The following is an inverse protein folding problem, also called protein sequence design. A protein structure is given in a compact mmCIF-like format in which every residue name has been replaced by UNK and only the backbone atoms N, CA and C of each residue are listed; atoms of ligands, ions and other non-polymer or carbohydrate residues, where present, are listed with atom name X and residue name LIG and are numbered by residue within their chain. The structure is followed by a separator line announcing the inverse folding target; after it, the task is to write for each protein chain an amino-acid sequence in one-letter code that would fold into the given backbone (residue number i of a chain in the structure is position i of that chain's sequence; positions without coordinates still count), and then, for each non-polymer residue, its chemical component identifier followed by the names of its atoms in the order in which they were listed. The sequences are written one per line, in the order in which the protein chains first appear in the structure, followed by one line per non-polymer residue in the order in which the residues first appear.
data_IF_570248295800
#
_entry.id   IF_570248295800
#
_cell.length_a   1.000
_cell.length_b   1.000
_cell.length_c   1.000
_cell.angle_alpha   90.00
_cell.angle_beta   90.00
_cell.angle_gamma   90.00
#
_symmetry.space_group_name_H-M   'P 1'
#
loop_
_entity.id
_entity.type
_entity.pdbx_description
1 polymer ?
#
# COMPACT_ATOMS: atom_id res chain seq x y z
N UNK A 1 -7.12 25.92 -12.12
CA UNK A 1 -7.62 25.75 -10.22
C UNK A 1 -6.25 24.98 -10.41
N UNK A 2 -6.94 23.48 -10.52
CA UNK A 2 -5.69 22.60 -10.76
C UNK A 2 -4.44 22.21 -10.61
N UNK A 3 -3.86 22.63 -11.52
CA UNK A 3 -2.79 23.07 -11.90
C UNK A 3 -1.87 24.23 -10.78
N UNK A 4 -2.32 25.24 -9.96
CA UNK A 4 -2.08 26.03 -9.72
C UNK A 4 -1.84 24.91 -7.87
N UNK A 5 -3.37 24.43 -7.64
CA UNK A 5 -3.23 24.09 -6.65
C UNK A 5 -2.02 22.54 -5.98
N UNK A 6 -1.59 22.01 -7.36
CA UNK A 6 -1.28 21.03 -7.12
C UNK A 6 0.57 21.48 -7.34
N UNK A 7 1.15 21.92 -7.90
CA UNK A 7 2.13 23.00 -7.95
C UNK A 7 2.54 23.72 -6.60
N UNK A 8 1.58 24.08 -5.87
CA UNK A 8 1.89 24.62 -4.44
C UNK A 8 2.17 23.68 -3.40
N UNK A 9 1.63 22.68 -3.76
CA UNK A 9 1.21 21.70 -2.64
C UNK A 9 3.20 20.46 -2.91
N UNK A 10 3.59 20.69 -4.34
CA UNK A 10 4.78 20.32 -5.00
C UNK A 10 5.67 21.47 -4.40
N UNK A 11 5.69 22.26 -4.38
CA UNK A 11 6.46 23.33 -4.06
C UNK A 11 6.26 23.42 -2.31
N UNK A 12 6.01 23.47 -1.53
CA UNK A 12 6.06 23.47 -0.01
C UNK A 12 4.67 23.25 0.85
N UNK A 13 4.78 23.00 1.69
CA UNK A 13 3.77 22.34 2.89
C UNK A 13 4.02 23.83 4.28
N UNK A 14 2.77 23.64 4.42
CA UNK A 14 2.53 24.24 6.33
C UNK A 14 3.48 23.23 7.24
N UNK A 15 4.98 23.34 7.14
CA UNK A 15 5.68 22.86 8.13
C UNK A 15 5.43 23.25 9.66
N UNK A 16 4.49 23.23 10.28
CA UNK A 16 4.20 23.31 11.27
C UNK A 16 3.49 22.85 12.23
N UNK A 17 4.33 22.83 13.89
CA UNK A 17 3.80 21.72 15.04
C UNK A 17 2.54 21.73 14.84
N UNK A 18 1.88 22.64 14.96
CA UNK A 18 0.24 22.37 14.99
C UNK A 18 0.00 21.56 14.12
N UNK A 19 0.04 21.64 12.29
CA UNK A 19 -0.42 21.04 11.33
C UNK A 19 0.09 19.63 11.68
N UNK A 20 1.61 19.27 12.27
CA UNK A 20 1.61 18.36 12.59
C UNK A 20 0.88 17.10 13.36
N UNK A 21 0.81 17.93 14.55
CA UNK A 21 0.05 17.20 15.87
C UNK A 21 -1.70 16.81 15.23
N UNK A 22 -2.16 17.93 14.23
CA UNK A 22 -3.55 17.33 13.88
C UNK A 22 -3.90 16.00 12.82
N UNK A 23 -2.69 16.65 11.94
CA UNK A 23 -2.15 14.87 10.83
C UNK A 23 -2.27 13.77 11.58
N UNK A 24 -1.15 13.84 12.85
CA UNK A 24 -0.57 12.80 13.58
C UNK A 24 -2.04 12.04 14.19
N UNK A 25 -2.32 12.91 14.83
CA UNK A 25 -3.86 12.59 15.51
C UNK A 25 -5.40 11.86 14.23
N UNK A 26 -4.60 12.07 13.21
CA UNK A 26 -6.00 11.64 12.40
C UNK A 26 -5.19 10.56 11.54
N UNK A 27 -4.17 10.33 11.54
CA UNK A 27 -3.21 9.11 11.14
C UNK A 27 -3.10 8.26 12.13
N UNK A 28 -3.25 8.27 13.35
CA UNK A 28 -3.24 7.50 14.23
C UNK A 28 -4.64 7.17 14.49
N UNK A 29 -5.53 8.03 14.11
CA UNK A 29 -7.11 7.19 14.44
C UNK A 29 -7.65 6.80 13.41
N UNK A 30 -7.14 6.85 12.02
CA UNK A 30 -6.96 5.89 10.96
C UNK A 30 -6.77 4.63 11.09
N UNK A 31 -5.04 4.46 11.56
CA UNK A 31 -4.48 3.10 12.09
C UNK A 31 -5.63 2.26 12.87
N UNK A 32 -5.98 2.89 14.15
CA UNK A 32 -7.02 2.27 15.33
C UNK A 32 -7.74 1.77 13.89
N UNK A 33 -8.84 2.97 13.28
CA UNK A 33 -9.74 2.12 12.87
C UNK A 33 -9.51 0.77 11.87
N UNK A 34 -8.68 1.01 11.51
CA UNK A 34 -8.40 0.24 9.60
C UNK A 34 -7.66 -1.16 10.98
N UNK A 35 -7.07 -1.12 11.82
CA UNK A 35 -6.00 -2.03 12.28
C UNK A 35 -6.19 -2.65 13.57
N UNK A 36 -6.81 -1.74 14.53
CA UNK A 36 -7.05 -2.39 16.01
C UNK A 36 -8.68 -2.50 16.11
N UNK A 37 -9.57 -1.92 15.90
CA UNK A 37 -11.28 -1.25 16.15
C UNK A 37 -12.11 -2.43 15.54
N UNK A 38 -11.54 -3.12 14.13
CA UNK A 38 -12.28 -3.70 13.61
C UNK A 38 -11.79 -5.88 13.36
N UNK A 39 -12.84 -6.30 13.75
CA UNK A 39 -12.52 -8.06 13.77
C UNK A 39 -11.48 -7.79 12.14
N UNK A 40 -10.77 -9.02 12.53
CA UNK A 40 -9.47 -9.32 11.52
C UNK A 40 -8.70 -7.82 10.75
N UNK A 41 -8.71 -7.04 11.82
CA UNK A 41 -8.22 -5.80 10.83
C UNK A 41 -6.52 -5.52 10.84
N UNK A 42 -5.82 -6.62 11.96
CA UNK A 42 -4.10 -6.57 12.31
C UNK A 42 -3.87 -7.94 11.49
N UNK A 43 -4.93 -8.15 10.83
CA UNK A 43 -4.41 -9.39 9.57
C UNK A 43 -2.97 -9.30 8.92
N UNK A 44 -3.32 -7.87 8.16
CA UNK A 44 -2.09 -7.11 7.17
C UNK A 44 -0.33 -6.99 7.94
N UNK A 45 -0.65 -6.70 9.77
CA UNK A 45 0.29 -6.56 10.83
C UNK A 45 0.52 -7.82 10.49
N UNK A 46 0.35 -9.15 10.98
CA UNK A 46 0.65 -10.27 11.62
C UNK A 46 1.12 -11.00 9.97
N UNK A 47 0.70 -11.46 9.06
CA UNK A 47 0.71 -12.11 7.67
C UNK A 47 2.14 -11.50 6.93
N UNK A 48 2.67 -10.19 6.68
CA UNK A 48 3.16 -9.93 6.23
C UNK A 48 4.47 -9.89 6.63
N UNK A 49 5.25 -9.93 7.75
CA UNK A 49 6.45 -10.73 8.56
C UNK A 49 6.55 -11.57 7.99
N UNK A 50 5.66 -12.52 8.05
CA UNK A 50 5.96 -14.05 7.77
C UNK A 50 6.22 -14.26 6.12
N UNK A 51 5.46 -13.23 5.46
CA UNK A 51 5.63 -13.42 4.00
C UNK A 51 7.41 -12.73 3.59
N UNK A 52 7.41 -11.56 4.40
CA UNK A 52 8.70 -11.14 3.97
C UNK A 52 9.76 -10.75 5.19
N UNK A 53 10.95 -11.04 5.64
CA UNK A 53 12.22 -10.87 6.26
C UNK A 53 12.57 -9.61 6.36
N UNK A 54 12.99 -9.31 4.76
CA UNK A 54 14.13 -8.45 5.08
C UNK A 54 13.46 -6.79 4.34
N UNK A 55 12.32 -7.17 3.23
CA UNK A 55 12.09 -6.24 2.76
C UNK A 55 11.00 -5.63 3.07
N UNK A 56 10.95 -4.34 2.98
CA UNK A 56 10.06 -3.22 3.47
C UNK A 56 8.60 -3.46 3.36
N UNK A 57 8.16 -4.69 2.55
CA UNK A 57 6.82 -4.95 2.50
C UNK A 57 6.40 -5.76 3.68
N UNK A 58 7.02 -6.44 4.45
CA UNK A 58 6.78 -6.32 6.28
C UNK A 58 6.17 -5.85 6.46
N UNK A 59 5.80 -4.59 6.18
CA UNK A 59 4.67 -3.76 7.09
C UNK A 59 3.96 -2.93 6.18
N UNK A 60 2.60 -3.31 6.44
CA UNK A 60 1.66 -2.03 5.73
C UNK A 60 2.04 -0.78 5.45
N UNK A 61 1.22 -0.05 4.42
CA UNK A 61 2.20 1.42 4.17
C UNK A 61 1.11 2.45 5.05
N UNK A 62 0.02 2.12 5.81
CA UNK A 62 -0.25 2.79 7.11
C UNK A 62 0.68 2.91 8.64
N UNK A 63 1.75 2.26 8.58
CA UNK A 63 3.04 2.35 9.52
C UNK A 63 2.96 0.78 10.02
N UNK A 64 3.84 0.40 10.77
CA UNK A 64 4.16 -0.62 11.28
C UNK A 64 3.76 -0.78 13.08
N UNK A 65 3.29 0.41 13.42
CA UNK A 65 3.08 0.54 15.00
C UNK A 65 2.88 1.63 15.16
N UNK A 66 1.44 1.75 15.74
CA UNK A 66 1.13 3.06 16.02
C UNK A 66 2.03 4.29 16.98
N UNK A 67 2.65 4.06 17.66
CA UNK A 67 3.78 4.28 17.98
C UNK A 67 4.78 5.28 17.25
N UNK A 68 5.08 4.22 15.97
CA UNK A 68 6.08 5.66 15.15
C UNK A 68 5.46 6.65 14.58
N UNK A 69 3.89 6.65 14.39
CA UNK A 69 3.07 7.28 13.64
C UNK A 69 3.10 8.65 14.49
N UNK A 70 3.05 8.27 16.55
CA UNK A 70 3.02 9.06 17.53
C UNK A 70 4.27 10.02 17.90
N UNK A 71 5.74 9.34 17.75
CA UNK A 71 6.86 9.86 17.90
C UNK A 71 7.65 10.35 16.33
N UNK A 72 6.28 10.52 15.59
CA UNK A 72 7.25 11.01 14.24
C UNK A 72 7.52 12.45 14.59
N UNK A 73 8.71 13.19 13.79
CA UNK A 73 9.31 14.15 13.94
C UNK A 73 8.64 15.13 12.60
N UNK A 74 8.59 16.84 12.95
CA UNK A 74 8.91 17.66 11.73
C UNK A 74 9.91 17.68 10.54
N UNK A 75 11.00 17.88 11.74
CA UNK A 75 11.92 17.31 10.22
C UNK A 75 12.13 16.09 9.94
N UNK A 76 11.53 15.18 10.38
CA UNK A 76 11.44 13.45 9.38
C UNK A 76 10.41 13.74 8.21
N UNK A 77 9.41 14.78 8.78
CA UNK A 77 8.67 15.18 7.52
C UNK A 77 8.72 15.91 6.40
N UNK A 78 9.54 16.95 6.86
CA UNK A 78 9.74 18.03 6.08
C UNK A 78 11.24 17.10 4.89
N UNK A 79 12.24 16.27 5.41
CA UNK A 79 13.47 15.41 5.13
C UNK A 79 12.66 14.87 4.12
N UNK A 80 11.37 13.90 4.29
CA UNK A 80 10.68 13.04 3.48
C UNK A 80 10.06 13.78 2.33
N UNK A 81 9.44 15.00 2.86
CA UNK A 81 8.79 15.80 1.61
C UNK A 81 10.13 16.00 0.93
N UNK A 82 11.27 16.76 1.08
CA UNK A 82 12.49 17.29 0.18
C UNK A 82 12.69 16.39 -0.32
N UNK A 83 12.95 15.22 -0.27
CA UNK A 83 14.11 13.86 -0.39
C UNK A 83 12.55 13.14 -1.97
N UNK A 84 11.23 13.35 -1.78
CA UNK A 84 10.63 12.56 -2.76
C UNK A 84 9.66 13.48 -3.73
N UNK A 85 8.95 14.75 -2.60
CA UNK A 85 8.02 15.74 -3.37
C UNK A 85 8.99 16.77 -4.42
N UNK A 86 9.19 16.09 -5.94
CA UNK A 86 9.96 16.95 -6.45
C UNK A 86 9.24 16.68 -8.31
N UNK A 87 9.73 17.79 -8.80
CA UNK A 87 8.86 17.42 -10.78
C UNK A 87 9.62 16.65 -11.30
N UNK A 88 11.02 16.50 -11.08
CA UNK A 88 11.42 15.27 -12.04
C UNK A 88 11.40 13.56 -10.77
N UNK A 89 10.69 13.81 -9.95
CA UNK A 89 10.13 12.36 -9.62
C UNK A 89 8.34 12.52 -9.34
N UNK A 90 8.00 12.82 -10.25
CA UNK A 90 6.26 12.65 -10.18
C UNK A 90 6.13 12.69 -11.95
N UNK A 91 4.77 12.43 -12.20
CA UNK A 91 4.45 11.79 -13.14
C UNK A 91 2.74 12.91 -13.63
N UNK A 92 2.90 13.85 -14.27
CA UNK A 92 1.63 14.73 -13.96
C UNK A 92 0.30 13.77 -15.37
N UNK A 93 -0.86 13.85 -14.74
CA UNK A 93 -1.78 12.87 -15.52
C UNK A 93 -2.71 13.73 -15.55
N UNK A 94 -2.95 14.32 -17.14
CA UNK A 94 -4.38 15.32 -17.30
C UNK A 94 -5.80 14.58 -17.98
N UNK A 95 -6.50 14.32 -17.37
CA UNK A 95 -7.71 14.28 -18.62
C UNK A 95 -8.79 15.28 -18.12
N UNK A 96 -9.79 15.33 -19.20
CA UNK A 96 -10.71 15.99 -18.98
C UNK A 96 -10.46 17.26 -20.18
N UNK A 97 -11.98 17.88 -20.71
CA UNK A 97 -11.85 18.64 -21.83
C UNK A 97 -10.52 19.57 -22.01
N UNK A 98 -9.89 19.63 -21.91
CA UNK A 98 -8.28 19.91 -22.46
C UNK A 98 -7.78 19.28 -23.44
N UNK A 99 -6.95 20.62 -24.38
CA UNK A 99 -6.53 19.94 -25.25
C UNK A 99 -4.57 19.44 -24.58
N UNK A 100 -3.88 18.95 -25.44
CA UNK A 100 -2.59 18.63 -24.81
C UNK A 100 -1.65 20.14 -25.19
N UNK A 101 -1.50 20.73 -25.97
CA UNK A 101 -0.69 22.06 -25.88
C UNK A 101 -1.29 22.63 -24.86
N UNK A 102 -2.88 22.99 -24.89
CA UNK A 102 -3.08 23.55 -22.73
C UNK A 102 -2.74 23.07 -21.68
N UNK A 103 -2.64 21.84 -22.28
CA UNK A 103 -2.13 21.09 -20.54
C UNK A 103 -0.28 21.15 -20.67
N UNK A 104 0.24 21.07 -22.33
CA UNK A 104 1.56 21.26 -21.40
C UNK A 104 2.01 22.92 -21.26
N UNK A 105 1.11 23.79 -21.52
CA UNK A 105 1.60 24.98 -21.89
C UNK A 105 1.10 25.13 -19.76
N UNK A 106 -0.20 25.13 -19.27
CA UNK A 106 -0.55 24.96 -18.02
C UNK A 106 0.70 24.33 -17.14
N UNK A 107 1.16 23.22 -17.43
CA UNK A 107 2.71 22.62 -16.70
C UNK A 107 3.29 23.42 -16.49
N UNK A 108 4.28 23.96 -17.90
CA UNK A 108 4.78 24.75 -18.02
C UNK A 108 5.21 26.01 -17.11
N UNK A 109 4.16 26.78 -16.99
CA UNK A 109 3.59 27.77 -16.47
C UNK A 109 3.86 27.22 -14.62
N UNK A 110 3.15 26.60 -14.33
CA UNK A 110 2.83 25.96 -12.85
C UNK A 110 3.86 25.29 -12.23
N UNK A 111 4.21 24.20 -13.00
CA UNK A 111 5.64 23.22 -12.33
C UNK A 111 6.72 23.69 -12.89
N UNK A 112 7.06 24.54 -13.91
CA UNK A 112 7.99 24.74 -14.58
C UNK A 112 9.37 25.52 -13.33
N UNK A 113 8.82 26.66 -12.91
CA UNK A 113 9.46 27.18 -11.73
C UNK A 113 10.04 26.78 -10.61
N UNK A 114 9.26 25.31 -10.77
CA UNK A 114 9.83 24.27 -9.29
C UNK A 114 11.25 23.81 -9.34
N UNK A 115 12.00 23.75 -9.16
CA UNK A 115 13.61 23.24 -9.28
C UNK A 115 13.27 21.85 -8.94
N UNK A 116 14.22 21.32 -9.73
CA UNK A 116 14.58 19.73 -9.56
C UNK A 116 15.63 19.25 -8.40
N UNK A 117 15.19 18.65 -7.95
CA UNK A 117 15.63 17.87 -6.72
C UNK A 117 16.41 16.73 -6.70
N UNK A 118 17.69 16.52 -5.93
CA UNK A 118 19.07 15.58 -6.60
C UNK A 118 17.79 14.16 -5.11
N UNK A 119 17.56 12.99 -6.09
CA UNK A 119 16.59 11.93 -5.45
C UNK A 119 17.38 11.25 -4.98
N UNK A 120 16.94 10.94 -3.91
CA UNK A 120 17.51 9.51 -3.33
C UNK A 120 17.04 8.03 -4.19
N UNK A 121 18.41 7.71 -4.34
CA UNK A 121 17.98 6.09 -5.04
C UNK A 121 17.82 4.90 -4.03
N UNK A 122 16.43 4.34 -4.17
CA UNK A 122 16.04 3.38 -3.46
C UNK A 122 16.83 2.35 -3.62
N UNK A 123 17.31 1.91 -2.76
CA UNK A 123 18.02 0.97 -2.46
C UNK A 123 17.72 -0.16 -1.55
N UNK A 124 16.48 -1.13 -2.31
CA UNK A 124 15.85 -2.01 -1.39
C UNK A 124 16.55 -3.77 -1.54
N UNK A 125 16.39 -3.96 -0.08
CA UNK A 125 17.23 -5.10 0.00
C UNK A 125 16.01 -6.35 -0.89
N UNK A 126 16.94 -6.79 -1.28
CA UNK A 126 16.04 -8.54 -2.18
C UNK A 126 15.52 -9.04 -0.92
N UNK A 127 14.31 -9.71 -1.22
CA UNK A 127 13.35 -10.48 0.10
C UNK A 127 14.61 -12.26 -0.65
N UNK A 128 14.95 -12.90 0.66
CA UNK A 128 15.44 -13.91 0.26
C UNK A 128 14.12 -15.40 -0.17
N UNK A 129 14.48 -16.45 -0.65
CA UNK A 129 13.76 -17.10 -1.18
C UNK A 129 13.18 -18.17 0.17
N UNK A 130 12.03 -18.07 -0.01
CA UNK A 130 11.39 -18.75 1.18
C UNK A 130 11.21 -20.23 0.60
N UNK A 131 12.18 -21.14 1.95
CA UNK A 131 12.49 -22.40 1.71
C UNK A 131 11.42 -23.45 2.45
N UNK A 132 10.73 -22.45 3.68
CA UNK A 132 9.85 -23.79 4.50
C UNK A 132 8.56 -22.76 4.60
N UNK A 133 7.57 -23.41 4.95
CA UNK A 133 6.67 -23.03 5.63
C UNK A 133 6.42 -22.10 7.12
N UNK A 134 6.21 -20.95 6.93
CA UNK A 134 5.55 -19.92 7.75
C UNK A 134 4.29 -20.42 8.80
N UNK A 135 4.05 -20.46 10.27
CA UNK A 135 2.63 -20.30 10.52
C UNK A 135 2.81 -20.00 11.74
N UNK A 136 1.53 -18.92 11.50
CA UNK A 136 1.02 -17.84 13.35
C UNK A 136 -0.33 -18.27 13.76
N UNK A 137 -0.74 -19.14 14.74
CA UNK A 137 -1.85 -18.69 15.37
C UNK A 137 -1.66 -17.90 15.99
N UNK A 138 -3.30 -16.82 16.36
CA UNK A 138 -3.52 -15.54 17.05
C UNK A 138 -4.77 -15.77 17.59
N UNK A 139 -4.90 -15.82 18.70
CA UNK A 139 -6.16 -15.50 19.61
C UNK A 139 -6.63 -14.53 19.57
N UNK A 140 -7.82 -14.25 19.52
CA UNK A 140 -8.52 -12.65 19.21
C UNK A 140 -10.07 -13.19 19.31
N UNK A 141 -10.73 -12.04 19.84
CA UNK A 141 -12.40 -11.81 20.13
C UNK A 141 -12.61 -11.74 19.01
N UNK A 142 -12.55 -12.59 17.78
CA UNK A 142 -13.40 -12.58 16.43
C UNK A 142 -15.14 -13.68 16.75
N UNK A 143 -15.89 -13.61 15.63
CA UNK A 143 -16.96 -13.98 15.46
C UNK A 143 -16.89 -15.56 15.03
N UNK A 144 -15.89 -15.16 14.35
CA UNK A 144 -15.30 -17.02 13.59
C UNK A 144 -14.31 -16.79 13.54
N UNK A 145 -13.77 -18.31 13.64
CA UNK A 145 -12.09 -18.53 13.45
C UNK A 145 -11.74 -18.37 11.65
N UNK A 146 -10.59 -17.82 11.12
CA UNK A 146 -10.27 -17.38 10.22
C UNK A 146 -9.02 -18.28 9.69
N UNK A 147 -8.60 -18.52 8.48
CA UNK A 147 -7.48 -19.01 7.75
C UNK A 147 -6.95 -18.08 6.90
N UNK A 148 -5.74 -17.46 6.98
CA UNK A 148 -5.09 -16.57 5.91
C UNK A 148 -3.92 -17.31 5.29
N UNK A 149 -3.69 -17.02 4.15
CA UNK A 149 -2.17 -18.25 3.31
C UNK A 149 -1.84 -17.11 2.40
N UNK A 150 -0.73 -16.77 2.37
CA UNK A 150 -0.26 -15.88 1.42
C UNK A 150 0.50 -16.84 0.35
N UNK A 151 1.44 -16.60 -0.55
CA UNK A 151 2.14 -17.37 -1.25
C UNK A 151 2.88 -16.25 -2.61
N UNK A 152 4.21 -16.43 -2.15
CA UNK A 152 4.67 -15.23 -3.07
C UNK A 152 4.73 -15.69 -4.95
N UNK A 153 4.78 -14.57 -5.66
CA UNK A 153 4.58 -14.26 -6.88
C UNK A 153 5.87 -13.91 -7.35
N UNK A 154 5.53 -13.82 -8.68
CA UNK A 154 6.16 -12.85 -9.47
C UNK A 154 5.63 -11.55 -9.92
N UNK A 155 7.02 -10.93 -9.91
CA UNK A 155 6.67 -8.82 -9.85
C UNK A 155 5.83 -8.96 -10.70
N UNK A 156 5.13 -7.57 -10.75
CA UNK A 156 3.92 -7.04 -12.13
C UNK A 156 4.29 -7.16 -13.58
N UNK A 157 6.04 -6.47 -13.81
CA UNK A 157 6.40 -6.72 -15.20
C UNK A 157 6.76 -8.09 -15.52
N UNK A 158 7.15 -8.70 -14.53
CA UNK A 158 7.25 -10.37 -15.22
C UNK A 158 6.18 -10.92 -16.28
N UNK A 159 6.77 -11.53 -17.38
CA UNK A 159 6.22 -12.36 -18.23
C UNK A 159 4.86 -12.92 -17.72
N UNK A 160 4.83 -13.82 -16.25
CA UNK A 160 4.15 -15.04 -15.65
C UNK A 160 3.20 -14.10 -15.15
N UNK A 161 3.31 -12.56 -14.86
CA UNK A 161 2.27 -12.07 -14.40
C UNK A 161 0.59 -12.24 -14.44
N UNK A 162 0.54 -12.30 -15.34
CA UNK A 162 -0.96 -12.82 -15.85
C UNK A 162 -1.39 -14.60 -15.41
N UNK A 163 -0.74 -14.62 -15.95
CA UNK A 163 -0.75 -16.30 -15.50
C UNK A 163 -0.55 -16.76 -13.77
N UNK A 164 -0.09 -15.93 -13.18
CA UNK A 164 -0.31 -15.39 -11.87
C UNK A 164 -1.87 -14.92 -11.40
N UNK A 165 -2.08 -14.33 -11.93
CA UNK A 165 -3.69 -13.24 -11.67
C UNK A 165 -4.91 -14.30 -12.34
N UNK A 166 -4.79 -15.07 -13.15
CA UNK A 166 -5.46 -16.27 -14.30
C UNK A 166 -5.79 -17.40 -13.10
N UNK A 167 -4.43 -17.78 -12.73
CA UNK A 167 -4.17 -18.80 -11.55
C UNK A 167 -5.15 -18.39 -10.19
N UNK A 168 -5.10 -17.46 -9.87
CA UNK A 168 -5.52 -16.83 -8.62
C UNK A 168 -6.95 -16.80 -8.73
N UNK A 169 -7.75 -16.36 -10.09
CA UNK A 169 -9.26 -15.98 -10.18
C UNK A 169 -9.52 -17.78 -10.45
N UNK A 170 -9.39 -18.79 -10.82
CA UNK A 170 -9.60 -19.93 -10.83
C UNK A 170 -9.71 -20.63 -9.33
N UNK A 171 -8.67 -20.11 -8.65
CA UNK A 171 -8.41 -20.99 -7.27
C UNK A 171 -9.91 -20.53 -6.44
N UNK A 172 -10.21 -19.11 -6.80
CA UNK A 172 -10.80 -18.30 -5.37
C UNK A 172 -11.63 -17.46 -5.81
N UNK A 173 -11.58 -17.07 -7.28
CA UNK A 173 -12.64 -15.49 -7.83
C UNK A 173 -13.75 -15.97 -8.13
N UNK A 174 -15.09 -15.71 -7.16
CA UNK A 174 -16.40 -15.99 -7.95
C UNK A 174 -16.83 -17.50 -7.38
N UNK A 175 -17.95 -18.19 -7.63
CA UNK A 175 -19.10 -18.91 -7.17
C UNK A 175 -18.38 -20.17 -7.66
N UNK A 176 -17.92 -20.49 -8.91
CA UNK A 176 -17.47 -21.03 -9.41
C UNK A 176 -15.78 -21.57 -9.80
N UNK A 177 -14.79 -21.05 -8.50
CA UNK A 177 -13.85 -21.23 -8.49
C UNK A 177 -13.47 -22.22 -7.14
N UNK A 178 -12.25 -23.48 -7.89
CA UNK A 178 -12.26 -24.35 -7.10
C UNK A 178 -12.11 -24.75 -5.83
N UNK A 179 -11.27 -23.37 -5.02
CA UNK A 179 -11.44 -23.63 -3.38
C UNK A 179 -13.11 -23.36 -3.00
N UNK A 180 -13.88 -22.40 -3.70
CA UNK A 180 -14.91 -22.22 -3.15
C UNK A 180 -16.22 -23.28 -3.27
N UNK A 181 -15.97 -24.30 -4.68
CA UNK A 181 -16.59 -25.38 -4.91
C UNK A 181 -16.15 -26.41 -3.53
N UNK A 182 -14.74 -27.01 -3.84
CA UNK A 182 -14.18 -27.52 -2.60
C UNK A 182 -14.64 -27.49 -1.18
N UNK A 183 -13.98 -26.24 -0.96
CA UNK A 183 -14.52 -26.13 0.54
C UNK A 183 -15.28 -25.24 1.54
N UNK A 184 -16.06 -24.94 0.17
CA UNK A 184 -17.73 -24.29 0.77
C UNK A 184 -18.91 -25.25 0.63
N UNK A 185 -18.64 -25.54 -0.89
CA UNK A 185 -19.94 -26.20 -1.00
C UNK A 185 -19.96 -28.50 -0.91
N UNK A 186 -18.44 -28.63 -1.33
CA UNK A 186 -18.32 -29.95 -1.49
C UNK A 186 -18.42 -30.82 0.20
N UNK A 187 -17.58 -29.73 0.61
CA UNK A 187 -16.86 -30.22 2.30
C UNK A 187 -17.33 -29.35 3.29
N UNK A 188 -18.14 -28.72 3.15
CA UNK A 188 -18.21 -27.61 4.11
C UNK A 188 -17.97 -26.91 4.70
N UNK A 189 -16.08 -26.98 4.98
CA UNK A 189 -15.30 -26.67 6.08
C UNK A 189 -15.13 -25.05 6.40
N UNK A 190 -15.48 -24.37 4.90
CA UNK A 190 -15.80 -22.87 5.46
C UNK A 190 -17.12 -23.05 5.19
N UNK A 191 -17.89 -21.55 6.07
CA UNK A 191 -18.69 -20.86 5.37
C UNK A 191 -18.81 -19.63 4.12
N UNK A 192 -17.75 -19.30 4.07
CA UNK A 192 -17.08 -18.65 3.48
C UNK A 192 -15.75 -18.77 2.82
N UNK A 193 -15.11 -18.65 1.68
CA UNK A 193 -13.86 -18.49 1.14
C UNK A 193 -14.19 -16.90 0.13
N UNK A 194 -13.49 -16.18 0.72
CA UNK A 194 -13.31 -14.93 0.03
C UNK A 194 -11.96 -14.42 -0.40
N UNK A 195 -11.78 -14.20 -1.45
CA UNK A 195 -10.05 -13.62 -2.08
C UNK A 195 -10.75 -12.28 -0.94
N UNK A 196 -9.56 -12.35 -0.38
CA UNK A 196 -9.36 -10.85 0.42
C UNK A 196 -8.39 -10.32 -1.15
N UNK A 197 -8.45 -9.32 -1.52
CA UNK A 197 -8.25 -8.67 -2.67
C UNK A 197 -6.59 -8.90 -2.60
N UNK A 198 -6.37 -10.03 -3.47
CA UNK A 198 -4.69 -10.90 -3.26
C UNK A 198 -3.83 -9.88 -2.80
N UNK A 199 -3.30 -10.01 -1.89
CA UNK A 199 -1.72 -8.97 -1.64
C UNK A 199 -1.31 -8.94 -2.51
N UNK A 200 -1.86 -7.46 -3.76
CA UNK A 200 -0.98 -7.99 -4.69
C UNK A 200 0.51 -7.56 -4.94
N UNK A 201 0.85 -8.69 -4.74
CA UNK A 201 2.26 -8.28 -4.86
C UNK A 201 2.64 -7.33 -5.45
N UNK A 202 3.32 -6.05 -4.91
CA UNK A 202 4.02 -4.77 -5.92
C UNK A 202 5.14 -5.54 -5.59
N UNK A 203 6.24 -5.48 -6.57
CA UNK A 203 7.24 -5.59 -6.94
C UNK A 203 8.63 -5.35 -5.86
#
# INVERSE_FOLDING_TARGET
IGFWLESDRMLCLDFSSKSLEVQRGVVMEEFKQRCLNRPYGDTGHLLRPLVYKEHPYQWPTIGKELNHIAQATLQEVEDFFFSFYAPNNAILAVTGNITFEEAVRLAEKWFGPIPRRELKKRNLPAEPQQTEERRLTVERNVPIESLYMAFRMCDRMHPDYYAYDILSDILSNGRSSRLIQHLVHDRQIFSRSAPNPPFRAVP
#
